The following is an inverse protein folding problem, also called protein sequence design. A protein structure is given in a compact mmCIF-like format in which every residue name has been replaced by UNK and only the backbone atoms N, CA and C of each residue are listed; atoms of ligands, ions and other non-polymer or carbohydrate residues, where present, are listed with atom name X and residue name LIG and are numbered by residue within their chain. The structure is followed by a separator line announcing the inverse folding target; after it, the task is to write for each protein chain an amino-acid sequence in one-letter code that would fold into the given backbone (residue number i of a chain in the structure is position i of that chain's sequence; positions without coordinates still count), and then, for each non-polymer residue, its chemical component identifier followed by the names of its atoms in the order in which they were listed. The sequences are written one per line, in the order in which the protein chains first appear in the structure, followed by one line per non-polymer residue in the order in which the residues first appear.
data_IF_294583791206
#
_entry.id   IF_294583791206
#
_cell.length_a   1.000
_cell.length_b   1.000
_cell.length_c   1.000
_cell.angle_alpha   90.00
_cell.angle_beta   90.00
_cell.angle_gamma   90.00
#
_symmetry.space_group_name_H-M   'P 1'
#
loop_
_entity.id
_entity.type
_entity.pdbx_description
1 polymer ?
#
# COMPACT_ATOMS: atom_id res chain seq x y z
N UNK A 1 -12.80 49.85 -9.27
CA UNK A 1 -13.37 49.15 -10.20
C UNK A 1 -12.68 48.37 -10.98
N UNK A 2 -11.65 48.78 -11.88
CA UNK A 2 -11.09 48.19 -12.84
C UNK A 2 -10.05 47.12 -12.24
N UNK A 3 -9.55 47.25 -10.86
CA UNK A 3 -8.58 46.02 -9.87
C UNK A 3 -9.76 45.33 -9.72
N UNK A 4 -10.88 45.20 -9.65
CA UNK A 4 -12.12 44.15 -9.28
C UNK A 4 -12.08 43.22 -10.48
N UNK A 5 -12.37 43.51 -11.43
CA UNK A 5 -12.29 42.99 -12.54
C UNK A 5 -11.42 42.06 -13.21
N UNK A 6 -10.20 42.49 -12.91
CA UNK A 6 -9.30 41.58 -13.35
C UNK A 6 -9.30 40.68 -11.92
N UNK A 7 -9.53 40.44 -10.68
CA UNK A 7 -9.19 39.33 -9.89
C UNK A 7 -10.38 38.43 -9.84
N UNK A 8 -11.27 39.07 -10.81
CA UNK A 8 -13.02 37.96 -10.86
C UNK A 8 -12.37 37.27 -11.92
N UNK A 9 -12.04 37.85 -13.25
CA UNK A 9 -11.21 36.80 -14.17
C UNK A 9 -10.02 36.15 -14.36
N UNK A 10 -9.29 36.15 -13.30
CA UNK A 10 -8.45 35.35 -12.40
C UNK A 10 -8.44 34.15 -11.70
N UNK A 11 -9.84 34.54 -10.92
CA UNK A 11 -10.61 33.62 -10.15
C UNK A 11 -11.80 32.19 -11.17
N UNK A 12 -11.93 33.23 -12.05
CA UNK A 12 -12.73 32.41 -12.97
C UNK A 12 -12.02 31.85 -13.90
N UNK A 13 -10.69 31.66 -14.17
CA UNK A 13 -9.55 30.89 -14.96
C UNK A 13 -9.14 30.10 -14.27
N UNK A 14 -9.34 30.41 -12.92
CA UNK A 14 -8.66 29.25 -11.80
C UNK A 14 -9.32 27.88 -11.64
N UNK A 15 -10.80 28.53 -11.69
CA UNK A 15 -11.76 27.85 -11.41
C UNK A 15 -11.53 26.87 -12.98
N UNK A 16 -11.60 27.38 -14.10
CA UNK A 16 -11.78 26.54 -15.20
C UNK A 16 -10.54 25.89 -15.21
N UNK A 17 -9.41 25.76 -15.34
CA UNK A 17 -8.40 25.09 -14.88
C UNK A 17 -8.17 24.17 -14.05
N UNK A 18 -8.83 24.59 -12.69
CA UNK A 18 -9.38 23.52 -11.83
C UNK A 18 -10.22 22.39 -12.47
N UNK A 19 -11.41 22.84 -12.64
CA UNK A 19 -12.58 22.04 -13.67
C UNK A 19 -11.75 21.24 -14.87
N UNK A 20 -11.27 21.41 -15.21
CA UNK A 20 -10.43 21.02 -16.59
C UNK A 20 -9.46 19.50 -16.10
N UNK A 21 -8.29 20.00 -14.85
CA UNK A 21 -7.97 18.69 -14.37
C UNK A 21 -8.85 18.00 -13.73
N UNK A 22 -9.70 18.20 -12.69
CA UNK A 22 -10.56 17.25 -12.46
C UNK A 22 -11.68 16.76 -13.44
N UNK A 23 -12.04 17.13 -14.42
CA UNK A 23 -12.79 16.34 -15.10
C UNK A 23 -12.42 15.46 -16.04
N UNK A 24 -10.55 15.61 -16.55
CA UNK A 24 -9.33 14.66 -17.36
C UNK A 24 -9.49 13.41 -16.35
N UNK A 25 -9.87 13.58 -15.45
CA UNK A 25 -9.26 12.00 -14.52
C UNK A 25 -10.66 11.08 -14.75
N UNK A 26 -11.65 11.85 -14.29
CA UNK A 26 -13.30 11.31 -14.85
C UNK A 26 -13.18 10.50 -15.80
N UNK A 27 -12.70 11.25 -16.95
CA UNK A 27 -12.76 10.78 -18.25
C UNK A 27 -12.03 9.77 -19.05
N UNK A 28 -11.38 9.37 -18.12
CA UNK A 28 -10.00 8.24 -18.26
C UNK A 28 -10.63 6.76 -18.50
N UNK A 29 -11.56 6.95 -17.77
CA UNK A 29 -12.90 5.75 -17.94
C UNK A 29 -13.81 5.59 -19.06
N UNK A 30 -13.68 6.59 -19.63
CA UNK A 30 -15.07 6.42 -20.74
C UNK A 30 -14.01 6.51 -21.96
N UNK A 31 -12.49 6.92 -22.46
CA UNK A 31 -12.20 6.15 -23.59
C UNK A 31 -11.88 5.08 -24.05
N UNK A 32 -12.44 4.12 -25.02
CA UNK A 32 -12.48 2.66 -25.28
C UNK A 32 -10.31 2.71 -25.86
N UNK A 33 -9.97 3.61 -25.47
CA UNK A 33 -7.92 3.41 -25.90
C UNK A 33 -7.65 2.65 -25.32
N UNK A 34 -6.60 1.21 -25.32
CA UNK A 34 -5.94 0.82 -24.39
C UNK A 34 -4.97 1.75 -23.51
N UNK A 35 -4.97 1.14 -22.22
CA UNK A 35 -4.41 2.39 -21.11
C UNK A 35 -2.40 2.51 -21.34
N UNK A 36 -2.51 4.02 -21.79
CA UNK A 36 -1.27 4.29 -21.96
C UNK A 36 -0.19 4.83 -21.30
N UNK A 37 0.32 3.49 -20.42
CA UNK A 37 0.58 4.49 -18.67
C UNK A 37 1.99 4.34 -18.67
N UNK A 38 2.61 2.88 -19.67
CA UNK A 38 4.34 3.36 -19.71
C UNK A 38 4.68 3.56 -20.63
N UNK A 39 3.95 3.61 -21.58
CA UNK A 39 4.77 4.09 -23.27
C UNK A 39 3.46 5.15 -24.05
N UNK A 40 4.08 6.33 -24.52
CA UNK A 40 3.02 6.82 -25.34
C UNK A 40 2.04 6.81 -25.97
N UNK A 41 2.73 5.28 -27.00
CA UNK A 41 1.91 4.10 -28.02
C UNK A 41 1.36 3.61 -26.90
N UNK A 42 -0.11 3.38 -27.34
CA UNK A 42 -1.27 2.74 -26.60
C UNK A 42 -0.67 1.32 -26.84
N UNK A 43 -0.06 0.82 -27.85
CA UNK A 43 0.16 -0.57 -28.37
C UNK A 43 1.36 -0.98 -28.31
N UNK A 44 1.73 -0.33 -27.36
CA UNK A 44 3.63 -0.70 -26.82
C UNK A 44 3.50 -1.64 -25.94
N UNK A 45 4.18 -2.68 -26.11
CA UNK A 45 4.19 -4.39 -25.50
C UNK A 45 3.96 -4.07 -23.88
N UNK A 46 4.78 -3.07 -23.39
CA UNK A 46 4.36 -2.63 -21.73
C UNK A 46 3.20 -2.10 -21.41
N UNK A 47 2.47 -1.17 -22.69
CA UNK A 47 1.24 -1.09 -21.90
C UNK A 47 0.47 -2.19 -22.10
N UNK A 48 0.19 -3.07 -23.37
CA UNK A 48 0.31 -4.70 -23.28
C UNK A 48 0.06 -5.80 -22.25
N UNK A 49 1.10 -5.35 -21.77
CA UNK A 49 1.27 -6.60 -20.91
C UNK A 49 0.63 -6.04 -19.46
N UNK A 50 0.79 -5.05 -19.44
CA UNK A 50 0.03 -4.09 -18.35
C UNK A 50 -1.63 -4.36 -18.11
N UNK A 51 -1.98 -4.34 -19.66
CA UNK A 51 -3.57 -4.61 -19.71
C UNK A 51 -3.89 -6.01 -19.52
N UNK A 52 -3.27 -6.85 -19.77
CA UNK A 52 -3.10 -8.40 -19.74
C UNK A 52 -3.43 -8.70 -18.62
N UNK A 53 -2.63 -7.99 -17.40
CA UNK A 53 -2.51 -8.75 -15.62
C UNK A 53 -3.32 -7.83 -14.71
N UNK A 54 -3.18 -6.46 -15.14
CA UNK A 54 -4.00 -5.20 -14.31
C UNK A 54 -5.17 -5.04 -14.18
N UNK A 55 -5.80 -5.27 -15.96
CA UNK A 55 -6.90 -4.81 -16.42
C UNK A 55 -7.97 -5.49 -16.56
N UNK A 56 -9.22 -6.06 -15.51
CA UNK A 56 -9.83 -6.56 -15.56
C UNK A 56 -11.07 -5.64 -16.34
N UNK A 57 -11.94 -6.69 -17.10
CA UNK A 57 -13.11 -6.39 -17.77
C UNK A 57 -14.49 -7.27 -17.72
N UNK A 58 -15.73 -6.54 -17.63
CA UNK A 58 -17.11 -7.44 -17.00
C UNK A 58 -17.38 -7.72 -18.20
N UNK A 59 -18.72 -8.41 -18.08
CA UNK A 59 -19.83 -8.75 -19.43
C UNK A 59 -20.02 -7.76 -20.02
N UNK A 60 -20.13 -6.52 -19.87
CA UNK A 60 -20.32 -5.02 -20.40
C UNK A 60 -19.27 -4.34 -20.82
N UNK A 61 -18.02 -5.28 -21.04
CA UNK A 61 -16.75 -4.81 -20.92
C UNK A 61 -16.18 -3.58 -20.79
N UNK A 62 -16.77 -2.86 -19.38
CA UNK A 62 -16.31 -1.98 -18.55
C UNK A 62 -14.72 -2.59 -17.99
N UNK A 63 -13.96 -1.21 -17.36
CA UNK A 63 -12.64 -1.94 -17.39
C UNK A 63 -12.38 -1.01 -16.09
N UNK A 64 -11.88 -1.92 -15.34
CA UNK A 64 -11.43 -1.70 -13.55
C UNK A 64 -9.88 -2.24 -13.84
N UNK A 65 -9.57 -1.69 -12.47
CA UNK A 65 -7.83 -1.73 -12.32
C UNK A 65 -6.92 -0.45 -12.80
N UNK A 66 -7.22 0.18 -13.73
CA UNK A 66 -6.44 1.21 -13.98
C UNK A 66 -5.61 1.92 -12.53
N UNK A 67 -4.50 1.90 -12.78
CA UNK A 67 -3.64 3.07 -11.88
C UNK A 67 -3.94 2.24 -10.71
N UNK A 68 -4.50 0.97 -10.25
CA UNK A 68 -4.76 0.15 -8.75
C UNK A 68 -3.44 0.01 -8.30
N UNK A 69 -3.47 0.14 -7.11
CA UNK A 69 -1.79 0.09 -6.50
C UNK A 69 -1.57 -1.59 -6.44
N UNK A 70 -2.56 -2.63 -6.57
CA UNK A 70 -2.05 -4.41 -6.21
C UNK A 70 -3.00 -4.76 -7.66
N UNK A 71 -3.12 -5.31 -7.89
CA UNK A 71 -3.75 -6.30 -9.38
C UNK A 71 -4.80 -7.22 -8.81
N UNK A 72 -6.01 -6.72 -9.60
CA UNK A 72 -7.25 -7.54 -8.90
C UNK A 72 -7.50 -9.02 -9.04
N UNK A 73 -6.44 -9.75 -8.62
CA UNK A 73 -6.60 -10.27 -8.36
C UNK A 73 -7.08 -11.72 -7.17
N UNK A 74 -8.19 -12.00 -6.83
CA UNK A 74 -8.54 -12.41 -5.45
C UNK A 74 -7.99 -14.01 -5.36
N UNK A 75 -7.55 -14.62 -4.04
CA UNK A 75 -6.99 -15.60 -3.76
C UNK A 75 -7.51 -16.90 -4.19
N UNK A 76 -8.89 -17.29 -4.73
CA UNK A 76 -9.30 -18.28 -5.54
C UNK A 76 -9.59 -17.76 -7.19
N UNK A 77 -9.59 -16.46 -7.77
CA UNK A 77 -9.59 -16.14 -9.24
C UNK A 77 -9.21 -17.28 -9.82
N UNK A 78 -9.84 -17.87 -11.07
CA UNK A 78 -9.20 -18.42 -12.15
C UNK A 78 -9.07 -17.61 -13.31
N UNK A 79 -8.95 -16.53 -12.67
CA UNK A 79 -8.61 -15.02 -13.64
C UNK A 79 -7.26 -15.05 -14.05
N UNK A 80 -6.33 -15.50 -15.36
CA UNK A 80 -4.94 -16.01 -15.74
C UNK A 80 -4.57 -16.92 -15.80
N UNK A 81 -6.09 -17.92 -15.31
CA UNK A 81 -5.75 -19.28 -14.84
C UNK A 81 -6.76 -20.02 -15.81
N UNK A 82 -7.52 -19.58 -16.44
CA UNK A 82 -8.16 -20.01 -17.15
C UNK A 82 -8.41 -19.70 -18.44
N UNK A 83 -9.10 -20.36 -19.92
CA UNK A 83 -9.90 -19.90 -21.39
C UNK A 83 -9.22 -18.69 -21.80
N UNK A 84 -9.38 -17.55 -22.31
CA UNK A 84 -9.00 -16.80 -23.23
C UNK A 84 -8.16 -15.75 -22.00
N UNK A 85 -7.85 -15.14 -20.76
CA UNK A 85 -7.55 -15.05 -20.22
C UNK A 85 -6.11 -15.50 -19.76
N UNK A 86 -5.98 -16.73 -19.59
CA UNK A 86 -4.54 -17.41 -19.47
C UNK A 86 -3.91 -17.48 -20.85
N UNK A 87 -4.55 -17.80 -21.79
CA UNK A 87 -3.67 -17.86 -22.92
C UNK A 87 -3.16 -16.19 -23.36
N UNK A 88 -3.88 -15.36 -23.39
CA UNK A 88 -3.70 -14.19 -23.10
C UNK A 88 -2.27 -13.90 -22.49
N UNK A 89 -2.35 -13.91 -21.39
CA UNK A 89 -1.59 -13.78 -20.34
C UNK A 89 -0.37 -14.44 -21.00
N UNK A 90 0.00 -15.71 -21.18
CA UNK A 90 1.35 -16.42 -21.78
C UNK A 90 1.86 -15.66 -22.71
N UNK A 91 0.62 -15.29 -23.96
CA UNK A 91 1.26 -15.16 -25.52
C UNK A 91 2.06 -13.68 -25.39
N UNK A 92 1.68 -12.59 -24.11
CA UNK A 92 2.35 -11.75 -23.88
C UNK A 92 3.44 -11.80 -23.58
N UNK A 93 3.81 -12.37 -22.41
CA UNK A 93 4.68 -12.65 -21.83
C UNK A 93 5.94 -13.41 -22.94
N UNK A 94 5.78 -14.42 -23.75
CA UNK A 94 6.74 -15.23 -24.92
C UNK A 94 6.59 -13.86 -25.48
N UNK A 95 6.04 -13.34 -25.93
CA UNK A 95 6.10 -12.26 -26.60
C UNK A 95 6.84 -11.12 -26.23
N UNK A 96 6.80 -10.59 -24.58
CA UNK A 96 7.86 -9.66 -24.15
C UNK A 96 9.46 -10.45 -24.41
N UNK A 97 9.76 -11.79 -23.54
CA UNK A 97 10.52 -12.67 -23.81
C UNK A 97 11.17 -12.42 -25.17
N UNK A 98 10.77 -12.42 -26.05
CA UNK A 98 11.28 -12.94 -27.83
C UNK A 98 11.52 -11.49 -28.62
N UNK A 99 10.86 -10.51 -27.96
CA UNK A 99 11.01 -9.33 -28.73
C UNK A 99 12.23 -8.46 -28.18
N UNK A 100 12.75 -8.91 -26.62
CA UNK A 100 13.57 -8.75 -25.97
C UNK A 100 13.25 -6.77 -25.31
N UNK A 101 11.68 -7.44 -24.73
CA UNK A 101 10.70 -5.77 -24.52
C UNK A 101 11.42 -5.05 -23.33
N UNK A 102 12.08 -6.15 -22.23
CA UNK A 102 12.52 -4.97 -21.56
C UNK A 102 13.60 -3.92 -22.14
N UNK A 103 14.26 -4.30 -23.22
CA UNK A 103 15.54 -3.21 -23.93
C UNK A 103 14.69 -1.62 -24.36
N UNK A 104 13.25 -2.04 -24.54
CA UNK A 104 12.97 -1.22 -25.08
C UNK A 104 12.36 0.16 -24.41
N UNK A 105 11.84 -0.07 -23.13
CA UNK A 105 12.19 0.89 -21.96
C UNK A 105 13.83 0.97 -20.98
N UNK A 106 13.97 1.63 -20.91
CA UNK A 106 15.36 1.80 -19.94
C UNK A 106 15.10 2.78 -18.99
N UNK A 107 14.04 3.76 -18.35
CA UNK A 107 14.01 4.23 -17.55
C UNK A 107 13.86 3.27 -16.32
N UNK A 108 14.31 3.67 -15.30
CA UNK A 108 14.94 2.91 -14.29
C UNK A 108 13.25 2.35 -13.32
N UNK A 109 12.66 3.95 -13.36
CA UNK A 109 11.47 4.07 -12.45
C UNK A 109 10.29 3.19 -13.56
N UNK A 110 10.15 3.66 -14.50
CA UNK A 110 9.52 2.51 -14.80
C UNK A 110 9.28 1.01 -14.76
N UNK A 111 10.86 0.85 -15.36
CA UNK A 111 11.21 -0.87 -14.74
C UNK A 111 10.91 -1.25 -13.19
N UNK A 112 11.26 -0.62 -12.20
CA UNK A 112 10.89 -0.85 -11.08
C UNK A 112 9.49 -0.65 -10.66
N UNK A 113 8.45 -0.19 -11.02
CA UNK A 113 6.89 -0.37 -11.20
C UNK A 113 6.35 -1.66 -11.77
N UNK A 114 6.80 -1.74 -12.97
CA UNK A 114 6.56 -2.72 -13.80
C UNK A 114 7.49 -4.50 -13.27
N UNK A 115 8.54 -4.39 -12.75
CA UNK A 115 8.98 -5.14 -11.61
C UNK A 115 8.04 -5.57 -10.71
N UNK A 116 7.67 -4.46 -10.14
CA UNK A 116 6.58 -4.18 -8.58
C UNK A 116 5.00 -5.13 -9.10
N UNK A 117 4.74 -5.07 -10.28
CA UNK A 117 3.79 -5.17 -10.45
C UNK A 117 3.82 -6.63 -10.73
N UNK A 118 4.28 -6.85 -11.63
CA UNK A 118 4.66 -8.42 -12.05
C UNK A 118 4.99 -9.66 -10.83
N UNK A 119 5.61 -8.95 -10.08
CA UNK A 119 5.84 -9.94 -8.68
C UNK A 119 4.67 -9.92 -7.72
N UNK A 120 4.07 -8.97 -7.69
CA UNK A 120 2.58 -9.02 -7.72
C UNK A 120 1.83 -10.23 -8.10
N UNK A 121 1.62 -10.63 -9.24
CA UNK A 121 1.22 -11.45 -9.72
C UNK A 121 1.94 -12.90 -9.96
N UNK A 122 2.94 -12.70 -9.71
CA UNK A 122 4.08 -14.12 -9.18
C UNK A 122 3.74 -14.67 -8.11
N UNK A 123 3.80 -14.08 -6.90
CA UNK A 123 3.47 -13.97 -5.43
C UNK A 123 2.10 -14.58 -5.45
N UNK A 124 1.28 -14.10 -6.49
CA UNK A 124 0.08 -14.94 -6.19
C UNK A 124 -0.61 -15.94 -7.00
N UNK A 125 0.36 -16.56 -8.38
CA UNK A 125 0.44 -17.72 -8.65
C UNK A 125 1.07 -18.59 -7.86
N UNK A 126 1.67 -18.26 -6.60
CA UNK A 126 2.26 -19.22 -6.08
C UNK A 126 1.45 -19.70 -4.40
N UNK A 127 0.08 -18.68 -4.56
CA UNK A 127 -0.75 -19.11 -3.73
C UNK A 127 -1.20 -20.55 -3.77
N UNK A 128 -1.74 -21.31 -2.70
CA UNK A 128 -2.03 -22.98 -2.52
C UNK A 128 -3.55 -22.58 -3.72
N UNK A 129 -3.87 -23.23 -4.56
CA UNK A 129 -5.11 -23.63 -5.36
C UNK A 129 -4.97 -24.46 -6.35
N UNK A 130 -6.16 -24.31 -7.36
CA UNK A 130 -6.18 -25.65 -8.30
C UNK A 130 -5.24 -24.75 -9.77
N UNK A 131 -5.48 -25.23 -10.93
CA UNK A 131 -4.93 -24.74 -12.03
C UNK A 131 -2.79 -25.46 -11.66
N UNK A 132 -2.38 -25.99 -10.98
CA UNK A 132 -0.87 -26.58 -10.89
C UNK A 132 -0.17 -26.11 -12.15
N UNK A 133 -0.87 -26.95 -13.38
CA UNK A 133 -0.02 -26.39 -14.31
C UNK A 133 -0.14 -24.98 -14.84
N UNK A 134 -0.69 -24.28 -15.07
CA UNK A 134 -1.21 -23.18 -15.71
C UNK A 134 -0.35 -22.18 -14.71
N UNK A 135 -0.65 -21.98 -13.33
CA UNK A 135 0.51 -21.17 -12.48
C UNK A 135 1.71 -21.78 -12.54
N UNK A 136 2.23 -22.74 -12.65
CA UNK A 136 3.55 -23.27 -13.44
C UNK A 136 4.22 -22.51 -14.55
N UNK A 137 2.83 -22.54 -15.81
CA UNK A 137 3.44 -21.99 -16.88
C UNK A 137 3.58 -20.75 -16.72
N UNK A 138 2.70 -19.49 -15.89
CA UNK A 138 2.69 -18.58 -15.37
C UNK A 138 4.15 -18.21 -14.68
N UNK A 139 4.01 -18.54 -13.65
CA UNK A 139 5.53 -18.29 -12.65
C UNK A 139 7.03 -18.47 -13.74
N UNK A 140 7.11 -19.71 -14.60
CA UNK A 140 8.49 -19.83 -15.44
C UNK A 140 8.27 -18.65 -15.84
N UNK A 141 7.26 -17.95 -16.45
CA UNK A 141 7.23 -17.00 -18.04
C UNK A 141 8.07 -15.61 -16.92
N UNK A 142 6.97 -15.28 -15.78
CA UNK A 142 7.18 -14.08 -15.07
C UNK A 142 8.59 -14.11 -14.52
N UNK A 143 8.84 -15.05 -14.11
CA UNK A 143 10.52 -15.27 -13.53
C UNK A 143 11.51 -14.68 -14.24
N UNK A 144 11.22 -15.25 -15.49
CA UNK A 144 12.06 -14.77 -16.30
C UNK A 144 12.04 -13.23 -16.85
N UNK A 145 10.79 -12.73 -17.20
CA UNK A 145 10.37 -11.55 -17.18
C UNK A 145 11.06 -10.54 -16.04
N UNK A 146 10.68 -10.81 -14.86
CA UNK A 146 10.93 -10.31 -13.67
C UNK A 146 12.39 -10.53 -13.90
N UNK A 147 13.50 -11.17 -13.73
CA UNK A 147 14.96 -11.33 -13.94
C UNK A 147 15.33 -10.24 -15.10
N UNK A 148 14.67 -10.48 -16.14
CA UNK A 148 15.15 -9.26 -17.00
C UNK A 148 15.10 -7.63 -16.80
N UNK A 149 13.72 -7.84 -15.81
CA UNK A 149 13.83 -6.16 -15.42
C UNK A 149 13.90 -5.59 -14.16
N UNK A 150 14.59 -7.17 -13.54
CA UNK A 150 15.84 -6.59 -12.13
C UNK A 150 17.06 -5.28 -12.46
N UNK A 151 16.65 -4.65 -11.83
CA UNK A 151 17.58 -3.16 -11.63
C UNK A 151 19.12 -3.29 -11.54
N UNK A 152 19.99 -2.56 -11.72
CA UNK A 152 21.27 -2.35 -10.54
C UNK A 152 20.89 -1.76 -9.60
N UNK A 153 22.12 -2.23 -8.43
CA UNK A 153 21.27 -1.85 -7.13
C UNK A 153 21.77 0.16 -7.00
N UNK A 154 22.68 0.66 -7.94
CA UNK A 154 22.95 1.39 -8.22
C UNK A 154 21.31 2.30 -9.03
N UNK A 155 20.36 1.75 -9.65
CA UNK A 155 19.18 2.33 -10.23
C UNK A 155 18.79 2.27 -9.51
N UNK A 156 17.80 1.32 -8.59
CA UNK A 156 16.89 1.12 -7.06
C UNK A 156 17.67 2.45 -6.26
N UNK A 157 18.85 3.06 -6.02
CA UNK A 157 19.35 3.78 -4.89
C UNK A 157 19.15 5.19 -5.88
N UNK A 158 18.94 5.00 -6.86
CA UNK A 158 18.65 6.42 -7.37
C UNK A 158 17.07 6.68 -7.79
N UNK A 159 16.47 6.14 -7.96
CA UNK A 159 15.20 6.12 -7.69
C UNK A 159 14.80 7.37 -6.96
N UNK A 160 13.04 8.05 -7.16
CA UNK A 160 13.04 9.00 -6.64
C UNK A 160 12.53 9.14 -4.88
N UNK A 161 12.63 9.80 -4.34
CA UNK A 161 12.17 10.31 -2.98
C UNK A 161 10.71 11.00 -3.31
N UNK A 162 9.22 9.99 -3.44
CA UNK A 162 8.44 10.57 -4.19
C UNK A 162 7.82 11.04 -2.90
N UNK A 163 7.96 10.99 -1.60
CA UNK A 163 7.35 11.52 -0.44
C UNK A 163 7.96 13.00 -0.57
N UNK A 164 8.83 13.03 -0.20
CA UNK A 164 10.25 14.43 -0.79
C UNK A 164 9.75 15.32 -1.72
N UNK A 165 9.14 14.51 -2.90
CA UNK A 165 8.44 15.01 -4.10
C UNK A 165 7.08 16.38 -3.90
N UNK A 166 6.60 15.00 -3.12
CA UNK A 166 4.78 15.51 -3.00
C UNK A 166 5.62 16.70 -1.75
N UNK A 167 5.65 16.49 -0.87
CA UNK A 167 5.84 17.54 -0.10
C UNK A 167 6.39 19.07 -0.77
N UNK A 168 7.48 19.17 -1.26
CA UNK A 168 8.03 20.08 -2.20
C UNK A 168 6.79 20.85 -2.92
N UNK A 169 5.85 19.78 -3.61
CA UNK A 169 5.13 20.53 -3.97
C UNK A 169 3.85 21.66 -3.26
N UNK A 170 4.08 21.39 -2.48
CA UNK A 170 2.94 22.46 -1.54
C UNK A 170 1.18 22.01 -1.53
N UNK A 171 0.73 20.84 -2.70
CA UNK A 171 -0.18 20.36 -3.14
C UNK A 171 -1.31 20.13 -1.84
N UNK A 172 -0.43 19.39 -0.64
CA UNK A 172 -0.82 19.12 0.34
C UNK A 172 -0.94 20.21 1.85
N UNK A 173 -1.73 19.90 2.59
CA UNK A 173 -1.54 20.48 4.05
C UNK A 173 -0.67 19.99 4.39
N UNK A 174 0.71 20.79 5.20
CA UNK A 174 2.15 20.03 6.51
C UNK A 174 1.30 19.35 7.65
N UNK A 175 -0.08 20.02 8.01
CA UNK A 175 -0.73 19.58 9.18
C UNK A 175 -2.32 19.17 9.24
N UNK A 176 -2.84 18.45 10.04
CA UNK A 176 -4.21 18.39 10.09
C UNK A 176 -4.80 19.65 10.63
N UNK A 177 -6.02 19.96 10.19
CA UNK A 177 -6.55 20.86 10.37
C UNK A 177 -8.38 20.98 10.85
N UNK A 178 -8.53 20.77 12.37
CA UNK A 178 -9.97 20.66 13.08
C UNK A 178 -10.89 21.43 12.51
N UNK A 179 -10.21 22.52 11.83
CA UNK A 179 -11.95 23.68 11.43
C UNK A 179 -11.97 22.88 10.08
N UNK A 180 -10.91 22.54 8.93
CA UNK A 180 -11.14 21.42 7.90
C UNK A 180 -10.80 20.22 7.93
N UNK A 181 -11.62 19.41 8.24
CA UNK A 181 -11.05 18.06 8.81
C UNK A 181 -11.23 17.06 7.14
N UNK A 182 -11.59 17.49 6.20
CA UNK A 182 -11.54 16.72 4.93
C UNK A 182 -10.53 17.81 3.99
N UNK A 183 -9.35 18.47 4.61
CA UNK A 183 -8.59 18.82 3.98
C UNK A 183 -7.39 17.61 4.02
N UNK A 184 -6.93 17.79 2.76
CA UNK A 184 -5.97 16.18 2.94
C UNK A 184 -4.68 17.04 3.64
N UNK A 185 -3.81 16.46 4.12
CA UNK A 185 -2.50 16.87 4.59
C UNK A 185 -1.11 15.58 4.44
N UNK A 186 -0.34 15.95 4.30
CA UNK A 186 1.25 15.66 4.54
C UNK A 186 1.81 15.59 5.02
N UNK A 187 2.59 15.39 6.67
CA UNK A 187 3.52 16.38 7.39
C UNK A 187 5.20 15.84 6.89
N UNK A 188 5.72 17.25 6.75
CA UNK A 188 7.39 17.34 6.23
C UNK A 188 7.81 16.01 6.94
N UNK A 189 7.51 15.97 8.51
CA UNK A 189 8.52 15.23 9.02
C UNK A 189 8.21 13.73 9.67
N UNK A 190 7.27 13.29 8.88
CA UNK A 190 6.92 12.08 8.92
C UNK A 190 7.49 10.90 9.32
N UNK A 191 8.55 10.93 7.88
CA UNK A 191 9.55 10.07 7.83
C UNK A 191 10.91 10.29 8.20
N UNK A 192 11.25 11.66 9.21
CA UNK A 192 12.14 12.20 9.15
C UNK A 192 12.81 11.45 11.08
N UNK A 193 13.48 10.68 11.03
CA UNK A 193 14.44 10.19 12.34
C UNK A 193 13.99 10.69 13.41
N UNK A 194 14.34 11.91 13.52
CA UNK A 194 13.90 13.07 14.92
C UNK A 194 13.03 13.89 14.73
N UNK A 195 12.14 13.39 13.70
CA UNK A 195 10.82 14.35 14.00
C UNK A 195 9.61 13.93 15.24
N UNK A 196 8.61 14.39 14.99
CA UNK A 196 7.51 14.64 15.51
C UNK A 196 6.68 13.27 15.76
N UNK A 197 6.94 12.90 14.64
CA UNK A 197 6.33 10.89 14.74
C UNK A 197 7.32 10.05 15.12
N UNK A 198 6.64 9.27 16.03
CA UNK A 198 7.50 7.92 16.48
C UNK A 198 6.72 6.59 15.83
N UNK A 199 7.86 5.97 14.83
CA UNK A 199 7.61 4.53 14.02
C UNK A 199 7.94 3.84 15.24
N UNK A 200 6.68 2.54 15.47
CA UNK A 200 6.52 1.41 16.66
C UNK A 200 7.59 0.61 15.78
N UNK A 201 8.72 0.24 16.71
CA UNK A 201 9.22 -0.74 15.96
C UNK A 201 8.99 -2.20 16.53
N UNK A 202 9.18 -3.65 15.78
CA UNK A 202 9.17 -4.38 16.48
C UNK A 202 10.23 -5.61 16.77
N UNK A 203 10.68 -6.48 17.54
CA UNK A 203 11.07 -7.16 17.89
C UNK A 203 11.84 -8.39 16.74
N UNK A 204 12.18 -7.41 15.51
CA UNK A 204 13.29 -8.31 14.55
C UNK A 204 11.68 -8.42 13.43
N UNK A 205 10.78 -8.87 14.22
CA UNK A 205 9.02 -9.34 13.54
C UNK A 205 8.50 -7.70 12.77
N UNK A 206 7.83 -7.88 11.84
CA UNK A 206 6.99 -6.50 10.90
C UNK A 206 6.03 -6.25 12.16
N UNK A 207 5.69 -4.81 12.34
CA UNK A 207 4.81 -4.42 12.98
C UNK A 207 2.87 -4.94 12.48
N UNK A 208 3.29 -4.31 11.20
CA UNK A 208 2.03 -4.33 11.04
C UNK A 208 1.54 -5.55 9.93
N UNK A 209 1.57 -6.63 10.58
CA UNK A 209 1.73 -8.31 10.11
C UNK A 209 0.90 -8.58 8.92
N UNK A 210 -0.16 -8.67 9.53
CA UNK A 210 -1.66 -8.49 8.30
C UNK A 210 -1.79 -7.98 7.10
N UNK A 211 -0.87 -6.65 7.23
CA UNK A 211 -0.52 -5.97 5.84
C UNK A 211 0.84 -6.37 5.60
N UNK A 212 1.88 -7.17 5.75
CA UNK A 212 2.95 -7.67 5.31
C UNK A 212 2.14 -8.58 4.78
N UNK A 213 2.01 -9.49 5.69
CA UNK A 213 1.33 -10.98 4.55
C UNK A 213 0.68 -11.12 3.54
N UNK A 214 -0.27 -9.93 3.77
CA UNK A 214 -1.01 -9.89 2.28
C UNK A 214 -1.07 -9.47 0.94
N UNK A 215 0.11 -8.74 1.29
CA UNK A 215 0.90 -8.53 0.30
C UNK A 215 2.73 -9.42 0.04
N UNK A 216 2.30 -10.12 0.75
CA UNK A 216 3.25 -11.15 0.88
C UNK A 216 5.07 -10.50 0.91
N UNK A 217 5.18 -9.51 1.51
CA UNK A 217 6.50 -8.95 1.91
C UNK A 217 6.53 -8.12 0.57
N UNK A 218 6.20 -7.61 -0.43
CA UNK A 218 6.74 -7.06 -2.06
C UNK A 218 6.38 -5.91 -1.15
N UNK A 219 6.04 -5.03 0.01
CA UNK A 219 6.15 -3.54 0.36
C UNK A 219 6.28 -3.97 2.08
N UNK A 220 6.91 -2.86 2.64
CA UNK A 220 6.83 -2.75 3.77
C UNK A 220 5.52 -1.83 4.87
N UNK A 221 5.63 -2.12 5.62
CA UNK A 221 4.54 -1.37 6.32
C UNK A 221 4.90 -0.41 7.56
N UNK A 222 5.13 0.82 7.47
CA UNK A 222 5.49 1.24 8.54
C UNK A 222 4.29 2.29 9.81
N UNK A 223 4.51 2.00 10.99
CA UNK A 223 3.32 2.31 11.92
C UNK A 223 3.79 3.83 12.75
N UNK A 224 3.45 4.83 12.39
CA UNK A 224 3.63 6.15 13.28
C UNK A 224 2.80 6.37 14.10
N UNK A 225 3.08 7.38 15.38
CA UNK A 225 2.45 7.71 16.02
C UNK A 225 2.62 8.58 16.61
N UNK A 226 2.44 9.68 16.56
CA UNK A 226 2.23 11.20 17.37
C UNK A 226 1.13 11.98 17.92
N UNK A 227 1.75 12.32 19.09
CA UNK A 227 0.94 12.88 20.22
C UNK A 227 0.98 14.72 20.03
N UNK A 228 -0.05 15.19 20.47
CA UNK A 228 0.14 17.02 20.06
C UNK A 228 1.50 17.41 20.75
N UNK A 229 1.42 17.11 22.03
CA UNK A 229 2.34 17.71 22.82
C UNK A 229 4.02 17.02 22.06
N UNK A 230 4.16 16.16 20.86
CA UNK A 230 4.82 16.22 20.36
C UNK A 230 6.10 14.70 20.65
N UNK A 231 7.37 14.59 20.68
CA UNK A 231 7.89 13.08 19.91
C UNK A 231 8.42 12.86 21.76
N UNK A 232 8.87 13.76 22.57
CA UNK A 232 8.74 13.23 23.89
C UNK A 232 7.68 12.26 24.69
N UNK A 233 6.97 13.42 24.61
CA UNK A 233 5.25 12.79 24.96
C UNK A 233 4.42 11.23 24.42
N UNK A 234 5.06 11.08 23.49
CA UNK A 234 4.64 9.89 22.96
C UNK A 234 5.65 9.08 23.00
N UNK A 235 6.95 8.88 23.07
CA UNK A 235 7.76 7.83 23.86
C UNK A 235 7.61 7.88 25.04
N UNK A 236 7.13 8.97 26.02
CA UNK A 236 6.46 8.50 27.35
C UNK A 236 5.31 8.06 27.51
N UNK A 237 4.54 8.36 26.81
CA UNK A 237 3.32 7.39 26.43
C UNK A 237 3.52 5.58 26.27
N UNK A 238 4.98 5.55 24.83
CA UNK A 238 4.70 4.47 24.69
C UNK A 238 5.00 3.19 26.21
N UNK A 239 6.42 4.61 27.19
CA UNK A 239 6.86 3.59 28.28
C UNK A 239 5.90 3.67 28.99
N UNK A 240 4.75 4.50 29.40
CA UNK A 240 3.84 3.61 30.55
C UNK A 240 3.16 2.56 29.81
N UNK A 241 2.47 2.60 28.53
CA UNK A 241 1.96 1.09 28.04
C UNK A 241 2.54 -0.18 28.39
N UNK A 242 4.06 0.00 28.48
CA UNK A 242 5.25 -0.81 28.68
C UNK A 242 4.98 -1.57 30.47
N UNK A 243 5.05 -0.35 31.01
CA UNK A 243 5.02 -0.63 32.22
C UNK A 243 4.07 -1.09 33.24
N UNK A 244 2.76 -1.35 32.33
CA UNK A 244 1.28 -1.93 32.73
C UNK A 244 1.86 -3.06 33.59
N UNK A 245 1.54 -3.68 34.85
CA UNK A 245 1.88 -4.95 35.28
C UNK A 245 1.37 -6.45 34.56
N UNK A 246 0.33 -6.35 34.24
CA UNK A 246 -0.66 -7.11 33.70
C UNK A 246 -1.38 -6.40 32.13
N UNK A 247 -0.42 -6.20 31.34
CA UNK A 247 -1.48 -5.89 29.98
C UNK A 247 -2.20 -6.95 29.36
N UNK A 248 -2.31 -8.05 29.40
CA UNK A 248 -2.65 -9.29 29.82
C UNK A 248 -3.78 -9.70 30.41
N UNK A 249 -4.89 -10.50 29.90
CA UNK A 249 -6.41 -10.89 30.83
C UNK A 249 -6.15 -12.22 30.60
N UNK A 250 -5.79 -13.39 30.71
CA UNK A 250 -5.96 -14.73 30.48
C UNK A 250 -7.49 -14.92 30.54
N UNK A 251 -7.87 -15.47 29.57
CA UNK A 251 -9.41 -16.18 29.54
C UNK A 251 -8.72 -17.42 30.33
N UNK A 252 -10.44 -18.40 31.30
CA UNK A 252 -10.06 -19.40 31.87
C UNK A 252 -10.10 -20.17 30.56
N UNK A 253 -10.63 -20.26 29.90
CA UNK A 253 -10.48 -21.49 28.66
C UNK A 253 -9.65 -21.44 27.69
N UNK A 254 -8.54 -21.63 27.29
CA UNK A 254 -7.91 -22.26 26.58
C UNK A 254 -7.05 -21.33 24.98
N UNK A 255 -5.92 -21.66 24.41
CA UNK A 255 -5.05 -21.83 23.91
C UNK A 255 -5.10 -20.13 22.98
N UNK A 256 -6.02 -18.83 23.35
CA UNK A 256 -5.79 -17.98 22.35
C UNK A 256 -4.84 -16.57 23.07
N UNK A 257 -4.11 -15.91 22.53
CA UNK A 257 -3.12 -14.77 23.26
C UNK A 257 -4.09 -13.99 24.10
N UNK A 258 -3.79 -14.04 24.95
CA UNK A 258 -4.96 -13.01 25.90
C UNK A 258 -5.64 -11.53 25.86
N UNK A 259 -6.89 -11.85 26.39
CA UNK A 259 -7.36 -10.24 25.64
C UNK A 259 -6.48 -8.97 26.58
N UNK A 260 -7.03 -7.59 26.07
CA UNK A 260 -5.95 -6.98 26.61
C UNK A 260 -6.53 -6.54 27.48
N UNK A 261 -5.76 -5.85 28.79
CA UNK A 261 -6.34 -5.48 29.95
C UNK A 261 -7.59 -4.35 29.73
N UNK A 262 -8.40 -4.00 30.00
CA UNK A 262 -9.23 -2.87 29.56
C UNK A 262 -8.95 -1.25 30.26
N UNK A 263 -7.95 -1.71 31.90
CA UNK A 263 -7.86 -0.37 32.60
C UNK A 263 -5.69 0.02 31.64
N UNK A 264 -6.07 -0.30 30.36
CA UNK A 264 -4.18 -0.04 30.02
C UNK A 264 -4.90 1.60 29.47
N UNK A 265 -3.91 2.37 29.78
CA UNK A 265 -3.83 3.91 29.25
C UNK A 265 -4.27 3.81 27.75
N UNK A 266 -5.25 4.83 27.52
CA UNK A 266 -6.39 4.99 26.17
C UNK A 266 -5.41 5.90 25.42
N UNK A 267 -5.25 6.48 24.43
CA UNK A 267 -4.26 7.38 23.53
C UNK A 267 -4.72 8.70 24.35
N UNK A 268 -4.57 9.92 23.98
CA UNK A 268 -4.62 11.09 24.07
C UNK A 268 -5.38 11.97 22.89
N UNK A 269 -6.42 12.51 23.35
CA UNK A 269 -7.11 12.92 22.35
C UNK A 269 -6.34 14.08 21.13
N UNK A 270 -6.73 13.85 20.01
CA UNK A 270 -6.20 14.18 19.09
C UNK A 270 -4.73 13.89 19.02
N UNK A 271 -4.10 12.47 19.30
CA UNK A 271 -3.21 11.57 18.93
C UNK A 271 -3.57 11.34 17.10
N UNK A 272 -2.40 11.17 16.25
CA UNK A 272 -2.12 11.50 14.86
C UNK A 272 -1.50 9.77 14.73
N UNK A 273 -2.26 8.48 14.05
CA UNK A 273 -1.41 7.55 13.66
C UNK A 273 -1.48 7.45 11.87
N UNK A 274 0.12 7.13 11.27
CA UNK A 274 0.11 6.89 10.18
C UNK A 274 0.37 5.31 9.57
N UNK A 275 -0.14 4.64 8.75
CA UNK A 275 0.29 3.45 8.59
C UNK A 275 0.79 4.11 6.95
N UNK A 276 2.61 3.94 6.69
CA UNK A 276 2.71 4.38 5.28
C UNK A 276 3.37 2.85 4.40
N UNK A 277 3.39 2.66 3.65
CA UNK A 277 3.38 1.68 2.91
C UNK A 277 4.49 1.81 1.86
N UNK A 278 5.56 1.15 2.01
CA UNK A 278 6.74 1.75 0.90
C UNK A 278 7.14 0.52 0.33
N UNK A 279 7.72 0.80 -1.19
CA UNK A 279 8.25 -0.62 -1.48
C UNK A 279 9.18 -1.24 -1.80
N UNK A 280 8.82 -2.46 -1.34
CA UNK A 280 10.34 -3.73 -1.74
C UNK A 280 10.53 -3.66 -3.17
N UNK A 281 12.11 -3.81 -3.46
CA UNK A 281 12.16 -4.38 -5.06
C UNK A 281 12.98 -5.43 -4.49
N UNK A 282 13.93 -5.91 -5.98
CA UNK A 282 14.84 -6.91 -6.01
C UNK A 282 16.04 -5.99 -7.13
N UNK A 283 17.02 -6.71 -6.63
CA UNK A 283 18.45 -6.10 -7.81
C UNK A 283 18.47 -7.30 -8.66
N UNK A 284 19.26 -7.10 -9.72
CA UNK A 284 19.42 -8.10 -10.93
C UNK A 284 20.29 -9.51 -10.25
N UNK A 285 20.90 -8.69 -9.46
CA UNK A 285 21.86 -9.99 -8.39
C UNK A 285 20.94 -11.05 -7.36
N UNK A 286 19.80 -10.81 -6.79
CA UNK A 286 18.56 -11.21 -6.20
C UNK A 286 18.68 -11.18 -4.90
N UNK A 287 19.02 -9.58 -4.92
CA UNK A 287 19.01 -9.02 -3.12
C UNK A 287 17.80 -8.32 -3.22
N UNK A 288 16.65 -8.35 -2.08
CA UNK A 288 15.88 -7.49 -1.61
C UNK A 288 16.02 -6.27 -1.02
N UNK A 289 15.39 -5.10 -1.48
CA UNK A 289 15.97 -3.72 -1.03
C UNK A 289 14.80 -3.04 -1.10
N UNK A 290 14.69 -2.10 0.10
CA UNK A 290 13.51 -1.78 0.58
C UNK A 290 14.06 -0.25 -0.61
N UNK A 291 12.68 -0.05 -1.34
CA UNK A 291 12.87 1.18 -2.72
C UNK A 291 12.49 2.81 -1.97
N UNK A 292 12.86 3.63 -2.21
CA UNK A 292 12.57 4.96 -1.29
C UNK A 292 10.84 5.03 -2.43
N UNK A 293 10.26 4.68 -2.84
CA UNK A 293 8.54 4.72 -3.15
C UNK A 293 7.66 4.39 -2.10
N UNK A 294 6.57 5.54 -2.08
CA UNK A 294 5.83 4.98 -1.23
C UNK A 294 4.87 4.92 -2.21
N UNK A 295 4.08 4.19 -1.62
CA UNK A 295 2.81 3.56 -2.41
C UNK A 295 1.46 3.81 -1.91
N UNK A 296 1.80 4.27 -0.60
CA UNK A 296 0.19 4.97 0.33
C UNK A 296 0.63 5.13 1.74
N UNK A 297 0.13 6.63 1.75
CA UNK A 297 -0.19 6.59 3.29
C UNK A 297 -1.60 7.09 3.89
N UNK A 298 -1.67 6.26 5.00
CA UNK A 298 -3.08 6.44 5.58
C UNK A 298 -3.18 7.21 7.05
N UNK A 299 -3.65 7.87 7.31
CA UNK A 299 -3.70 9.03 8.57
C UNK A 299 -4.94 8.53 9.07
N UNK A 300 -4.61 8.56 10.25
CA UNK A 300 -6.24 8.53 11.46
C UNK A 300 -5.94 9.84 12.24
N UNK A 301 -6.41 10.81 12.71
CA UNK A 301 -6.70 11.29 13.62
C UNK A 301 -7.88 11.24 14.42
N UNK A 302 -7.48 10.86 16.09
CA UNK A 302 -8.65 10.90 17.16
C UNK A 302 -9.17 11.89 17.57
N UNK A 303 -10.15 12.27 17.42
CA UNK A 303 -11.16 13.19 17.65
C UNK A 303 -12.18 13.30 19.47
N UNK A 304 -12.10 11.90 19.26
CA UNK A 304 -12.91 11.43 20.69
C UNK A 304 -12.50 10.01 20.61
N UNK A 305 -12.71 9.03 21.79
CA UNK A 305 -12.40 7.74 22.43
C UNK A 305 -13.62 7.89 23.18
N UNK A 306 -14.02 6.73 22.60
CA UNK A 306 -15.53 6.40 23.25
C UNK A 306 -14.82 5.12 24.48
N UNK A 307 -15.66 4.62 25.78
CA UNK A 307 -15.59 3.85 26.32
C UNK A 307 -15.99 2.51 26.41
N UNK A 308 -16.58 2.31 24.91
CA UNK A 308 -17.04 1.02 24.85
C UNK A 308 -16.31 -0.25 24.08
N UNK A 309 -17.19 -0.77 25.75
CA UNK A 309 -16.49 -2.21 26.22
C UNK A 309 -16.50 -3.47 25.50
N UNK A 310 -18.26 -3.34 24.61
CA UNK A 310 -18.32 -4.53 24.14
C UNK A 310 -17.78 -4.89 22.92
N UNK A 311 -15.98 -6.05 23.30
CA UNK A 311 -15.88 -6.55 22.33
C UNK A 311 -16.67 -7.48 21.52
N UNK A 312 -17.84 -7.90 22.27
CA UNK A 312 -18.73 -8.93 21.84
C UNK A 312 -19.74 -8.98 21.11
N UNK A 313 -19.63 -7.79 20.29
CA UNK A 313 -20.26 -7.06 19.22
C UNK A 313 -19.79 -7.21 18.34
N UNK A 314 -19.80 -7.71 17.31
CA UNK A 314 -18.91 -8.23 15.88
C UNK A 314 -19.37 -7.13 14.85
N UNK A 315 -20.68 -6.61 15.33
CA UNK A 315 -21.17 -6.12 13.93
C UNK A 315 -20.08 -4.59 14.12
N UNK A 316 -19.07 -4.32 12.98
CA UNK A 316 -19.06 -2.92 12.69
C UNK A 316 -19.77 -1.89 12.57
N UNK A 317 -19.76 -0.90 13.80
CA UNK A 317 -20.52 0.02 13.53
C UNK A 317 -19.38 1.50 12.51
N UNK A 318 -19.53 0.70 11.68
CA UNK A 318 -18.60 1.81 10.35
C UNK A 318 -19.17 3.40 10.88
N UNK A 319 -20.52 3.81 10.94
CA UNK A 319 -20.80 5.30 11.46
C UNK A 319 -20.09 5.89 12.83
N UNK A 320 -20.20 4.88 13.45
CA UNK A 320 -19.29 4.96 15.12
C UNK A 320 -17.92 5.75 14.53
N UNK A 321 -17.03 4.52 14.23
CA UNK A 321 -15.53 4.85 13.48
C UNK A 321 -15.17 6.53 13.03
N UNK A 322 -16.32 6.55 12.03
CA UNK A 322 -16.01 8.16 11.89
C UNK A 322 -16.48 9.03 12.44
N UNK A 323 -17.28 9.15 13.54
CA UNK A 323 -17.85 9.70 14.73
C UNK A 323 -16.15 10.28 15.88
N UNK A 324 -15.62 9.34 15.94
CA UNK A 324 -14.69 9.20 16.87
C UNK A 324 -13.58 9.52 15.81
N UNK A 325 -13.14 9.33 14.82
CA UNK A 325 -11.98 9.33 13.81
C UNK A 325 -11.85 10.17 12.72
N UNK A 326 -11.28 10.62 11.99
CA UNK A 326 -11.08 11.16 10.98
C UNK A 326 -10.18 10.43 9.99
N UNK A 327 -10.12 9.71 8.96
CA UNK A 327 -9.41 9.22 7.77
C UNK A 327 -8.93 9.85 6.53
N UNK A 328 -7.84 9.65 6.64
CA UNK A 328 -6.91 10.36 5.05
C UNK A 328 -6.16 9.05 4.72
N UNK A 329 -6.21 9.19 3.31
CA UNK A 329 -5.42 8.42 2.22
C UNK A 329 -4.82 9.57 1.51
N UNK A 330 -3.32 8.86 1.19
CA UNK A 330 -2.72 9.48 0.20
C UNK A 330 -2.06 8.46 -1.01
N UNK A 331 -2.57 8.16 -2.15
CA UNK A 331 -1.49 6.82 -2.99
C UNK A 331 -1.25 7.39 -4.36
N UNK A 332 -0.19 6.29 -5.03
CA UNK A 332 0.61 6.52 -5.54
C UNK A 332 -0.42 6.16 -6.79
N UNK A 333 0.14 7.35 -7.97
CA UNK A 333 -0.32 6.89 -9.30
C UNK A 333 0.73 6.95 -10.22
N UNK A 334 1.06 5.91 -10.64
CA UNK A 334 1.91 5.37 -12.04
C UNK A 334 2.22 6.21 -12.85
N UNK A 335 0.80 7.14 -13.35
CA UNK A 335 0.58 8.49 -14.43
C UNK A 335 1.43 9.33 -13.91
N UNK A 336 1.16 9.69 -12.32
CA UNK A 336 0.91 11.07 -11.94
C UNK A 336 2.88 10.75 -11.97
N UNK A 337 3.43 9.55 -11.38
CA UNK A 337 4.70 9.29 -10.70
C UNK A 337 5.14 9.47 -11.91
N UNK A 338 5.03 9.01 -13.38
CA UNK A 338 5.71 9.04 -15.04
C UNK A 338 5.82 10.37 -15.67
N UNK A 339 4.75 11.56 -15.14
CA UNK A 339 4.53 12.84 -15.22
C UNK A 339 5.32 12.99 -14.48
N UNK A 340 6.07 13.25 -13.84
CA UNK A 340 6.58 13.75 -12.19
C UNK A 340 6.19 15.03 -11.63
N UNK A 341 4.28 14.73 -11.69
CA UNK A 341 3.44 15.56 -10.81
C UNK A 341 3.50 15.05 -9.80
N UNK A 342 4.16 16.04 -8.84
CA UNK A 342 3.26 16.00 -6.88
C UNK A 342 4.07 14.61 -6.77
N UNK A 343 5.38 13.94 -7.20
CA UNK A 343 6.10 12.87 -7.11
C UNK A 343 5.44 11.64 -6.84
N UNK A 344 3.78 11.68 -7.96
CA UNK A 344 2.66 10.23 -7.96
C UNK A 344 1.98 10.48 -6.97
N UNK A 345 2.22 11.18 -5.78
CA UNK A 345 0.63 10.95 -4.63
C UNK A 345 0.08 11.87 -4.97
N UNK A 346 -1.06 11.20 -5.07
CA UNK A 346 -3.02 11.64 -4.80
C UNK A 346 -4.00 11.34 -3.41
N UNK A 347 -4.58 12.65 -3.22
CA UNK A 347 -5.00 12.40 -1.84
C UNK A 347 -6.44 11.67 -2.66
N UNK A 348 -6.60 10.63 -1.81
CA UNK A 348 -7.75 9.68 -1.94
C UNK A 348 -9.26 10.63 -1.91
N UNK A 349 -10.14 10.89 -2.73
CA UNK A 349 -11.23 11.60 -2.56
C UNK A 349 -12.03 11.04 -1.74
N UNK A 350 -13.44 11.71 -1.22
CA UNK A 350 -14.42 10.97 -0.22
C UNK A 350 -15.60 10.61 -1.35
N UNK A 351 -15.27 9.10 -0.76
CA UNK A 351 -16.50 8.13 -1.83
C UNK A 351 -16.13 7.86 -3.15
N UNK A 352 -14.57 8.12 -2.98
CA UNK A 352 -13.78 7.01 -4.05
C UNK A 352 -13.76 5.64 -3.46
N UNK A 353 -14.13 4.96 -4.56
CA UNK A 353 -14.48 3.25 -4.32
C UNK A 353 -13.37 2.27 -4.88
N UNK A 354 -13.00 1.47 -4.11
CA UNK A 354 -12.38 -0.03 -5.02
C UNK A 354 -12.92 -0.92 -4.61
N UNK A 355 -12.55 -1.97 -5.66
CA UNK A 355 -12.45 -3.59 -5.38
C UNK A 355 -11.71 -4.04 -4.26
N UNK A 356 -11.94 -4.66 -2.90
CA UNK A 356 -10.97 -5.11 -2.05
C UNK A 356 -10.29 -6.26 -2.72
N UNK A 357 -9.01 -6.55 -2.13
CA UNK A 357 -8.49 -7.89 -2.84
C UNK A 357 -7.93 -8.87 -1.40
N UNK A 358 -7.45 -7.92 -0.25
CA UNK A 358 -7.59 -7.92 1.44
C UNK A 358 -8.54 -8.39 2.15
N UNK A 359 -8.54 -9.22 2.71
CA UNK A 359 -9.60 -9.77 3.90
C UNK A 359 -11.14 -9.83 3.03
N UNK A 360 -10.90 -10.22 1.74
CA UNK A 360 -12.42 -10.80 1.24
C UNK A 360 -12.53 -12.35 1.26
N UNK A 361 -12.02 -12.93 1.79
CA UNK A 361 -11.25 -15.20 1.74
C UNK A 361 -11.23 -15.01 0.59
N UNK A 362 -10.60 -14.54 -0.59
CA UNK A 362 -10.77 -15.33 -1.78
C UNK A 362 -11.91 -14.93 -3.27
N UNK A 363 -12.93 -14.44 -2.06
CA UNK A 363 -14.01 -14.22 -3.32
C UNK A 363 -13.86 -13.27 -4.39
N UNK A 364 -14.12 -13.38 -6.04
CA UNK A 364 -13.47 -13.16 -7.04
C UNK A 364 -15.45 -12.76 -7.50
N UNK A 365 -15.43 -11.05 -6.92
CA UNK A 365 -16.71 -10.25 -7.76
C UNK A 365 -16.55 -10.29 -9.13
N UNK A 366 -15.75 -10.64 -10.01
CA UNK A 366 -15.87 -10.41 -11.65
C UNK A 366 -16.53 -12.05 -11.71
N UNK A 367 -16.19 -13.16 -11.19
CA UNK A 367 -16.68 -14.39 -11.80
C UNK A 367 -18.27 -14.38 -11.23
N UNK A 368 -18.27 -14.28 -9.84
CA UNK A 368 -19.62 -14.49 -9.34
C UNK A 368 -20.76 -13.55 -9.81
N UNK A 369 -20.45 -12.44 -10.88
CA UNK A 369 -21.16 -11.10 -10.86
C UNK A 369 -21.47 -12.18 -12.77
N UNK A 370 -20.60 -12.49 -12.82
CA UNK A 370 -20.21 -13.37 -14.83
C UNK A 370 -21.21 -14.44 -14.50
N UNK A 371 -21.24 -15.44 -13.38
CA UNK A 371 -22.23 -16.70 -12.69
C UNK A 371 -23.70 -16.36 -12.28
N UNK A 372 -23.93 -14.92 -12.17
CA UNK A 372 -25.00 -14.92 -11.75
C UNK A 372 -26.08 -13.80 -12.74
N UNK A 373 -25.03 -13.47 -13.40
CA UNK A 373 -25.38 -12.52 -14.79
C UNK A 373 -25.77 -11.19 -13.93
N UNK A 374 -25.34 -10.94 -12.97
CA UNK A 374 -25.21 -9.56 -12.02
C UNK A 374 -24.38 -7.88 -12.70
N UNK A 375 -24.89 -6.91 -13.39
CA UNK A 375 -23.59 -6.38 -13.33
C UNK A 375 -23.06 -5.79 -11.95
N UNK A 376 -21.60 -5.54 -12.35
CA UNK A 376 -20.68 -5.14 -11.73
C UNK A 376 -20.82 -4.05 -11.15
N UNK A 377 -21.25 -2.91 -12.15
CA UNK A 377 -21.60 -1.58 -11.58
C UNK A 377 -23.07 -1.63 -10.56
N UNK A 378 -23.63 -2.43 -10.55
CA UNK A 378 -24.83 -2.51 -9.49
C UNK A 378 -24.14 -3.08 -7.70
N UNK A 379 -22.69 -3.84 -7.55
CA UNK A 379 -22.33 -4.32 -6.63
C UNK A 379 -22.07 -3.20 -5.76
N UNK A 380 -22.60 -2.64 -4.47
CA UNK A 380 -22.22 -1.92 -3.86
C UNK A 380 -20.37 -2.16 -3.19
N UNK A 381 -19.53 -0.66 -3.64
CA UNK A 381 -18.20 -1.16 -3.51
C UNK A 381 -18.50 -0.21 -2.21
N UNK A 382 -17.19 -0.56 -1.39
CA UNK A 382 -16.55 0.50 -0.10
C UNK A 382 -16.11 1.64 -0.37
N UNK A 383 -15.96 2.43 -0.33
CA UNK A 383 -15.51 3.69 0.02
C UNK A 383 -13.97 3.26 0.50
N UNK A 384 -12.78 3.91 -0.34
CA UNK A 384 -11.32 3.40 0.29
C UNK A 384 -11.19 4.23 1.24
N UNK A 385 -11.75 5.19 1.51
CA UNK A 385 -11.57 5.85 3.37
C UNK A 385 -12.54 5.11 4.38
N UNK A 386 -12.99 4.57 4.02
CA UNK A 386 -13.92 3.46 5.17
C UNK A 386 -13.21 2.09 5.40
N UNK A 387 -12.43 1.33 4.18
CA UNK A 387 -12.16 0.26 4.24
C UNK A 387 -11.06 0.43 5.49
N UNK A 388 -10.11 1.15 6.00
CA UNK A 388 -9.54 1.33 7.15
C UNK A 388 -9.97 1.04 8.72
N UNK A 389 -11.31 1.29 8.77
CA UNK A 389 -12.13 1.34 9.73
C UNK A 389 -12.98 -0.12 9.95
N UNK A 390 -12.71 -0.94 8.66
CA UNK A 390 -13.14 -2.24 9.17
C UNK A 390 -12.49 -3.06 10.29
N UNK A 391 -10.84 -3.23 10.10
CA UNK A 391 -10.09 -3.78 11.19
C UNK A 391 -9.84 -2.56 12.35
N UNK A 392 -9.86 -1.41 12.14
CA UNK A 392 -9.48 -0.03 13.34
C UNK A 392 -10.47 0.20 13.73
N UNK A 393 -11.86 -0.13 13.81
CA UNK A 393 -13.11 0.58 14.53
C UNK A 393 -12.80 0.70 15.78
N UNK A 394 -12.24 -0.55 16.23
CA UNK A 394 -11.85 -0.44 18.23
C UNK A 394 -11.65 1.76 18.76
N UNK A 395 -11.82 1.60 19.97
CA UNK A 395 -12.09 2.75 20.56
C UNK A 395 -10.56 2.53 20.54
N UNK A 396 -9.68 4.20 21.06
CA UNK A 396 -8.37 4.34 21.38
C UNK A 396 -7.38 3.53 20.87
N UNK A 397 -6.69 3.06 22.01
CA UNK A 397 -5.44 2.29 21.48
C UNK A 397 -5.92 1.28 21.12
N UNK A 398 -6.66 0.23 21.27
CA UNK A 398 -7.34 -1.38 20.81
C UNK A 398 -7.71 -0.80 19.52
N UNK A 399 -7.67 0.51 18.62
CA UNK A 399 -7.70 0.38 17.68
C UNK A 399 -6.29 0.06 16.55
N UNK A 400 -5.34 0.14 17.35
CA UNK A 400 -3.33 0.55 16.98
C UNK A 400 -3.44 -1.31 17.08
N UNK A 401 -3.70 -1.97 16.02
CA UNK A 401 -3.31 -3.59 16.08
C UNK A 401 -1.76 -3.75 16.30
N UNK A 402 -0.52 -2.99 15.87
CA UNK A 402 0.93 -3.13 16.27
C UNK A 402 0.63 -2.92 18.02
N UNK A 403 -0.12 -2.11 18.64
CA UNK A 403 -0.40 -2.27 20.14
C UNK A 403 0.63 -3.63 21.11
N UNK A 404 0.39 -4.58 20.44
CA UNK A 404 1.20 -5.82 21.16
C UNK A 404 2.39 -5.38 21.48
N UNK A 405 3.29 -4.72 19.90
CA UNK A 405 4.34 -4.70 20.20
C UNK A 405 4.82 -3.09 21.54
N UNK A 406 4.04 -2.95 21.94
CA UNK A 406 4.20 -1.89 23.14
C UNK A 406 4.12 -2.44 24.62
N UNK A 407 3.58 -3.68 24.62
CA UNK A 407 3.27 -4.18 25.52
C UNK A 407 4.02 -5.01 26.15
N UNK A 408 4.71 -5.50 27.51
CA UNK A 408 4.97 -6.76 28.15
C UNK A 408 4.80 -8.15 27.13
N UNK A 409 5.49 -9.11 26.69
CA UNK A 409 7.06 -9.31 26.88
C UNK A 409 7.82 -8.38 25.98
N UNK A 410 7.29 -7.66 25.14
CA UNK A 410 8.06 -7.38 24.29
C UNK A 410 9.22 -6.02 24.49
N UNK A 411 10.23 -6.09 24.69
CA UNK A 411 11.39 -5.06 25.22
C UNK A 411 11.21 -3.52 24.44
N UNK A 412 10.88 -2.57 25.56
CA UNK A 412 10.46 -1.23 25.25
C UNK A 412 11.44 -0.54 24.32
N UNK A 413 10.62 0.31 23.44
CA UNK A 413 11.38 1.14 22.51
C UNK A 413 12.09 1.58 22.45
N UNK A 414 11.89 2.43 23.52
CA UNK A 414 12.68 3.61 23.88
C UNK A 414 14.40 2.54 24.40
N UNK A 415 14.19 1.56 25.15
CA UNK A 415 15.33 0.85 25.41
C UNK A 415 16.53 0.38 24.07
N UNK A 416 15.61 0.17 22.48
CA UNK A 416 15.86 -0.01 21.27
C UNK A 416 16.43 1.24 20.50
N UNK A 417 16.12 2.28 21.20
CA UNK A 417 16.44 3.81 20.46
C UNK A 417 17.64 3.89 21.40
N UNK A 418 17.97 4.03 22.97
CA UNK A 418 18.85 4.61 23.70
C UNK A 418 20.24 3.40 23.30
N UNK A 419 19.75 2.39 23.05
CA UNK A 419 20.75 1.02 22.87
C UNK A 419 21.21 1.39 21.87
N UNK A 420 21.79 2.56 21.13
CA UNK A 420 21.79 2.70 19.77
C UNK A 420 23.01 1.75 18.69
N UNK A 421 22.57 0.91 17.80
CA UNK A 421 23.35 0.25 16.79
C UNK A 421 24.51 1.43 16.21
N UNK A 422 25.48 1.56 16.49
CA UNK A 422 26.21 3.07 15.79
C UNK A 422 26.38 3.16 14.50
N UNK A 423 25.54 2.17 13.35
CA UNK A 423 24.82 1.57 12.30
C UNK A 423 23.52 3.01 12.12
N UNK A 424 23.04 3.50 13.12
CA UNK A 424 21.76 3.76 13.06
C UNK A 424 21.95 5.74 13.03
N UNK A 425 22.92 6.02 13.14
CA UNK A 425 23.39 7.51 13.35
C UNK A 425 23.81 8.13 11.90
N UNK A 426 24.63 6.82 11.12
CA UNK A 426 24.75 7.24 9.94
C UNK A 426 23.98 7.09 8.33
N UNK A 427 23.13 6.59 8.64
CA UNK A 427 22.00 6.07 7.57
C UNK A 427 20.66 7.12 8.08
N UNK A 428 20.21 7.79 6.52
CA UNK A 428 18.73 8.41 6.61
C UNK A 428 17.67 7.91 6.79
N UNK A 429 16.45 8.57 6.14
CA UNK A 429 15.20 8.28 6.80
C UNK A 429 14.41 7.01 5.80
N UNK A 430 15.40 5.71 5.84
CA UNK A 430 14.76 4.78 4.84
C UNK A 430 14.87 3.22 6.34
N UNK A 431 15.27 3.18 7.14
CA UNK A 431 15.38 1.89 8.16
C UNK A 431 14.40 1.53 9.30
N UNK A 432 13.89 2.16 9.62
CA UNK A 432 12.75 1.98 10.49
C UNK A 432 11.84 0.57 10.98
N UNK A 433 12.12 0.13 9.21
CA UNK A 433 11.91 -1.53 9.39
C UNK A 433 12.15 -2.37 8.38
N UNK A 434 12.86 -1.68 7.94
CA UNK A 434 13.41 -2.54 6.50
C UNK A 434 14.23 -3.83 6.41
N UNK A 435 14.82 -4.32 7.97
CA UNK A 435 15.54 -5.66 8.15
C UNK A 435 14.40 -6.65 8.51
N UNK A 436 13.45 -6.25 9.07
CA UNK A 436 12.62 -7.00 9.56
C UNK A 436 11.49 -7.45 8.58
N UNK A 437 11.42 -6.54 7.23
CA UNK A 437 10.11 -7.22 6.02
C UNK A 437 11.33 -7.92 5.04
N UNK A 438 12.40 -7.24 5.17
CA UNK A 438 13.05 -8.02 3.81
C UNK A 438 13.50 -9.50 4.35
N UNK A 439 14.02 -9.40 5.76
CA UNK A 439 14.20 -11.03 6.65
C UNK A 439 12.97 -11.86 6.30
N UNK A 440 11.74 -11.27 6.80
CA UNK A 440 10.47 -12.13 6.58
C UNK A 440 10.07 -12.31 5.20
N UNK A 441 10.47 -11.65 4.16
CA UNK A 441 10.00 -12.03 2.95
C UNK A 441 11.34 -12.89 2.47
N UNK A 442 12.28 -12.71 2.60
CA UNK A 442 14.14 -13.85 2.58
C UNK A 442 13.12 -15.01 2.64
N UNK A 443 12.29 -15.62 3.77
CA UNK A 443 12.45 -16.77 4.42
C UNK A 443 11.22 -17.07 4.09
N UNK A 444 10.41 -16.50 2.81
CA UNK A 444 9.24 -17.39 2.53
C UNK A 444 9.20 -18.09 1.03
N UNK A 445 8.48 -19.17 1.26
CA UNK A 445 8.69 -20.56 -0.13
C UNK A 445 8.12 -19.17 -1.57
N UNK A 446 7.54 -18.61 -1.85
CA UNK A 446 7.38 -17.74 -2.90
C UNK A 446 8.36 -17.03 -3.42
N UNK A 447 9.47 -16.30 -2.21
CA UNK A 447 10.71 -15.99 -2.88
C UNK A 447 11.84 -17.04 -3.05
N UNK A 448 11.99 -18.22 -2.29
CA UNK A 448 12.57 -19.30 -2.71
C UNK A 448 12.10 -19.95 -4.13
N UNK A 449 11.05 -19.66 -4.09
CA UNK A 449 10.72 -20.36 -5.85
C UNK A 449 11.18 -19.67 -6.71
N UNK A 450 10.86 -18.16 -6.60
CA UNK A 450 11.25 -16.92 -7.85
C UNK A 450 12.68 -17.30 -7.88
N UNK A 451 13.77 -17.44 -6.85
CA UNK A 451 15.08 -17.10 -7.04
C UNK A 451 15.53 -19.04 -7.11
N UNK A 452 14.69 -19.95 -7.33
CA UNK A 452 15.05 -21.11 -7.86
C UNK A 452 14.92 -21.02 -9.43
N UNK A 453 13.62 -20.64 -9.85
CA UNK A 453 13.48 -20.24 -11.36
C UNK A 453 15.45 -19.67 -11.95
N UNK A 454 15.53 -18.17 -10.77
CA UNK A 454 16.16 -17.34 -11.31
C UNK A 454 17.54 -18.26 -11.26
N UNK A 455 18.04 -18.74 -10.87
CA UNK A 455 19.45 -19.98 -10.77
C UNK A 455 19.19 -20.96 -11.72
N UNK A 456 17.98 -21.30 -11.97
CA UNK A 456 17.99 -22.50 -12.91
C UNK A 456 18.07 -22.18 -14.48
N UNK A 457 17.91 -20.84 -14.48
CA UNK A 457 17.82 -20.13 -15.97
C UNK A 457 19.47 -19.68 -16.40
N UNK A 458 20.21 -20.02 -14.87
CA UNK A 458 21.77 -19.39 -15.55
C UNK A 458 22.77 -20.79 -15.73
N UNK A 459 22.20 -21.36 -14.89
CA UNK A 459 23.01 -23.20 -15.07
C UNK A 459 22.45 -23.41 -16.73
N UNK A 460 22.11 -23.01 -17.55
CA UNK A 460 22.05 -23.99 -19.02
C UNK A 460 22.69 -22.66 -20.34
N UNK A 461 23.98 -22.16 -19.62
CA UNK A 461 24.54 -21.38 -20.22
C UNK A 461 25.99 -21.85 -20.68
#
# INVERSE_FOLDING_TARGET
MRLLATAILSFLLLLVVLRETGATLSNLEESGSAPSIYNRDPKHIWNRLYDAFFIRKDQAKVTYGLDALDPLLWRQTEHLLAGPSHMRALTILDEFLHTHAENQIRDPLKRALLQRNLWAVFDWSVLDGNHAVERRELQIRLAEVLRRLALKPEEIKSLPDNYAQAIASGVFAKEYDPANRDRPFLPPDLLQPQGSWVCIRGNGEPVAEMHVGAFSGRSRFLVFVRLREGRKATLDYFHALWNVPEPWVSDELDVAPGELNPKLPQLPIGTQVALVRQMTLFDREGKLVAAPITESIQLRVYRAISARHDQNNVSVDWPAARTEQDFHEVRLSQAQLFAGQVGGLRAVARGEKEFPVFQTQGYDVFETSAKENSPLEKLERPSILDMCAACHSAPGINSLQSRRRLLKPNRPQLALDLGRNPDDAQYGPLWWEAQSTLGWKANRYDWGLLNGYWQATRGTH
#
